data_IF_610564590581
#
_entry.id   IF_610564590581
#
_cell.length_a   1.000
_cell.length_b   1.000
_cell.length_c   1.000
_cell.angle_alpha   90.00
_cell.angle_beta   90.00
_cell.angle_gamma   90.00
#
_symmetry.space_group_name_H-M   'P 1'
#
loop_
_entity.id
_entity.type
_entity.pdbx_description
1 polymer ?
#
# COMPACT_ATOMS: atom_id res chain seq x y z
N UNK A 1 9.93 41.75 -75.02
CA UNK A 1 11.28 41.13 -74.96
C UNK A 1 11.13 40.33 -74.24
N UNK A 2 11.71 39.02 -74.07
CA UNK A 2 11.41 37.64 -73.34
C UNK A 2 12.59 37.65 -72.22
N UNK A 3 13.08 37.82 -70.50
CA UNK A 3 13.55 37.50 -69.75
C UNK A 3 13.03 36.05 -68.68
N UNK A 4 13.75 34.96 -69.07
CA UNK A 4 13.35 33.91 -68.43
C UNK A 4 14.60 34.35 -67.34
N UNK A 5 14.89 34.04 -66.17
CA UNK A 5 15.63 33.39 -65.04
C UNK A 5 14.58 32.89 -63.48
N UNK A 6 15.51 32.22 -63.02
CA UNK A 6 14.94 31.04 -62.76
C UNK A 6 14.23 30.42 -61.87
N UNK A 7 13.84 29.10 -61.57
CA UNK A 7 13.36 28.43 -60.87
C UNK A 7 14.83 28.15 -59.78
N UNK A 8 14.54 28.45 -58.55
CA UNK A 8 15.23 28.43 -57.28
C UNK A 8 14.25 27.29 -55.86
N UNK A 9 14.26 25.71 -56.12
CA UNK A 9 13.90 25.41 -55.20
C UNK A 9 14.31 25.09 -53.79
N UNK A 10 14.18 25.92 -52.62
CA UNK A 10 14.66 25.47 -51.63
C UNK A 10 14.51 24.11 -51.12
N UNK A 11 14.97 23.34 -51.25
CA UNK A 11 15.03 22.02 -50.14
C UNK A 11 15.59 22.08 -48.82
N UNK A 12 14.46 22.57 -48.13
CA UNK A 12 14.55 22.44 -46.53
C UNK A 12 14.89 20.98 -46.22
N UNK A 13 16.04 20.09 -45.97
CA UNK A 13 15.81 19.25 -45.19
C UNK A 13 15.88 19.31 -43.93
N UNK A 14 14.87 18.44 -43.56
CA UNK A 14 14.26 18.58 -42.13
C UNK A 14 15.04 17.14 -41.55
N UNK A 15 16.29 17.35 -40.73
CA UNK A 15 16.83 15.97 -40.16
C UNK A 15 15.62 16.16 -39.22
N UNK A 16 14.96 15.00 -39.68
CA UNK A 16 14.30 14.60 -38.42
C UNK A 16 15.39 13.61 -37.45
N UNK A 17 15.84 14.25 -36.26
CA UNK A 17 16.48 13.31 -35.43
C UNK A 17 15.66 12.10 -34.80
N UNK A 18 15.56 11.03 -35.62
CA UNK A 18 14.94 10.02 -34.65
C UNK A 18 15.52 9.92 -33.33
N UNK A 19 15.13 10.80 -32.29
CA UNK A 19 15.51 9.94 -30.90
C UNK A 19 14.73 8.58 -30.47
N UNK A 20 15.29 7.92 -30.81
CA UNK A 20 14.87 6.37 -30.86
C UNK A 20 15.01 6.25 -29.01
N UNK A 21 14.19 7.09 -28.50
CA UNK A 21 13.40 6.34 -27.13
C UNK A 21 14.11 5.13 -26.86
N UNK A 22 15.26 4.52 -26.44
CA UNK A 22 15.46 3.80 -26.00
C UNK A 22 14.87 3.23 -24.50
N UNK A 23 13.55 2.51 -24.63
CA UNK A 23 12.91 2.09 -23.64
C UNK A 23 13.98 1.79 -22.29
N UNK A 24 13.95 2.14 -20.88
CA UNK A 24 14.59 1.53 -20.39
C UNK A 24 14.66 0.25 -20.12
N UNK A 25 15.74 -1.07 -19.75
CA UNK A 25 15.22 -1.98 -19.61
C UNK A 25 14.83 -2.22 -18.20
N UNK A 26 13.67 -3.26 -17.75
CA UNK A 26 12.93 -3.69 -17.14
C UNK A 26 13.11 -4.44 -16.36
N UNK A 27 13.12 -4.51 -14.54
CA UNK A 27 13.08 -5.79 -14.07
C UNK A 27 12.32 -6.32 -13.84
N UNK A 28 11.55 -7.95 -13.10
CA UNK A 28 10.74 -8.04 -12.49
C UNK A 28 10.85 -7.94 -11.20
N UNK A 29 9.90 -7.45 -10.29
CA UNK A 29 10.28 -7.38 -8.43
C UNK A 29 9.17 -8.46 -7.92
N UNK A 30 9.54 -9.29 -7.42
CA UNK A 30 8.53 -9.86 -6.26
C UNK A 30 8.00 -8.82 -5.21
N UNK A 31 6.75 -8.76 -5.48
CA UNK A 31 6.26 -7.12 -3.74
C UNK A 31 6.50 -8.06 -2.53
N UNK A 32 6.29 -9.51 -2.22
CA UNK A 32 6.21 -10.44 -1.40
C UNK A 32 7.77 -10.75 -0.79
N UNK A 33 8.54 -10.91 -1.60
CA UNK A 33 9.65 -10.61 -1.14
C UNK A 33 10.39 -9.20 -1.22
N UNK A 34 10.30 -8.31 -1.62
CA UNK A 34 10.65 -6.45 -1.08
C UNK A 34 9.93 -6.44 0.19
N UNK A 35 8.61 -7.24 0.83
CA UNK A 35 8.12 -6.87 1.70
C UNK A 35 8.78 -7.17 2.81
N UNK A 36 9.39 -8.52 2.56
CA UNK A 36 10.09 -9.51 3.65
C UNK A 36 11.00 -9.08 4.06
N UNK A 37 12.13 -8.46 2.97
CA UNK A 37 13.56 -7.24 3.49
C UNK A 37 13.17 -6.30 3.62
N UNK A 38 11.96 -5.78 3.83
CA UNK A 38 11.75 -4.20 3.86
C UNK A 38 12.49 -3.66 5.77
N UNK A 39 12.61 -2.66 5.49
CA UNK A 39 12.75 -2.34 6.47
C UNK A 39 11.83 -0.46 7.24
N UNK A 40 11.38 -0.34 6.07
CA UNK A 40 9.55 0.18 6.72
C UNK A 40 9.02 -0.15 5.06
N UNK A 41 7.60 0.30 5.30
CA UNK A 41 6.28 -0.28 4.32
C UNK A 41 5.55 1.28 4.32
N UNK A 42 5.22 1.80 4.24
CA UNK A 42 4.16 3.26 3.65
C UNK A 42 3.14 2.65 2.95
N UNK A 43 2.04 2.72 3.45
CA UNK A 43 0.63 2.16 2.95
C UNK A 43 -0.33 3.12 2.62
N UNK A 44 -0.57 3.79 1.65
CA UNK A 44 -1.25 5.21 1.86
C UNK A 44 -2.15 4.93 0.68
N UNK A 45 -3.56 4.92 1.58
CA UNK A 45 -4.87 5.25 0.37
C UNK A 45 -6.20 6.17 0.84
N UNK A 46 -6.69 6.23 -0.74
CA UNK A 46 -7.66 7.44 -0.66
C UNK A 46 -8.17 7.18 -1.35
N UNK A 47 -10.15 6.83 -0.64
CA UNK A 47 -11.08 6.21 -0.96
C UNK A 47 -11.75 6.73 -2.52
N UNK A 48 -10.98 8.02 -2.93
CA UNK A 48 -11.93 8.78 -4.31
C UNK A 48 -11.06 9.63 -4.56
N UNK A 49 -11.54 10.16 -5.50
CA UNK A 49 -10.50 11.28 -6.55
C UNK A 49 -10.80 12.67 -5.40
N UNK A 50 -9.32 13.09 -5.75
CA UNK A 50 -9.03 14.46 -4.36
C UNK A 50 -9.62 14.37 -3.11
N UNK A 51 -9.60 12.76 -2.70
CA UNK A 51 -9.63 12.40 -1.10
C UNK A 51 -8.66 11.99 -0.78
N UNK A 52 -8.53 12.81 0.61
CA UNK A 52 -6.97 12.98 1.46
C UNK A 52 -6.67 11.34 1.62
N UNK A 53 -5.38 10.99 1.17
CA UNK A 53 -4.72 9.60 1.59
C UNK A 53 -4.51 9.79 3.32
N UNK A 54 -5.19 8.31 3.50
CA UNK A 54 -4.51 8.06 4.90
C UNK A 54 -3.63 7.57 5.00
N UNK A 55 -2.48 7.64 5.70
CA UNK A 55 -1.28 7.00 5.85
C UNK A 55 -1.00 5.51 7.23
N UNK A 56 -0.76 4.43 6.52
CA UNK A 56 -0.65 3.73 7.81
C UNK A 56 1.19 3.01 7.68
N UNK A 57 1.62 3.55 8.14
CA UNK A 57 3.54 2.83 8.38
C UNK A 57 3.91 1.86 9.40
N UNK A 58 5.03 0.51 8.94
CA UNK A 58 4.80 0.11 9.37
C UNK A 58 6.93 0.07 9.29
N UNK A 59 7.46 0.34 10.75
CA UNK A 59 9.14 -0.38 10.94
C UNK A 59 9.14 -1.24 11.63
N UNK A 60 10.54 -2.05 10.90
CA UNK A 60 11.22 -2.96 10.85
C UNK A 60 12.38 -2.48 11.93
N UNK A 61 12.97 -2.98 13.40
CA UNK A 61 13.80 -2.53 14.04
C UNK A 61 14.86 -3.67 13.95
N UNK A 62 16.05 -3.93 14.01
CA UNK A 62 16.96 -4.73 14.59
C UNK A 62 16.12 -5.20 15.96
N UNK A 63 16.58 -6.77 16.82
CA UNK A 63 15.83 -7.30 17.22
C UNK A 63 14.15 -8.23 16.89
N UNK A 64 14.04 -7.77 16.20
CA UNK A 64 12.95 -7.93 15.31
C UNK A 64 11.38 -7.61 15.86
N UNK A 65 11.82 -6.53 16.81
CA UNK A 65 10.83 -5.56 16.94
C UNK A 65 10.10 -4.64 15.63
N UNK A 66 8.52 -4.23 15.64
CA UNK A 66 7.42 -3.77 14.78
C UNK A 66 7.26 -2.32 15.34
N UNK A 67 6.74 -1.77 14.49
CA UNK A 67 6.07 -0.60 15.06
C UNK A 67 5.64 -0.13 13.64
N UNK A 68 3.85 0.12 14.20
CA UNK A 68 3.08 0.30 13.28
C UNK A 68 2.30 1.15 13.62
N UNK A 69 2.40 2.31 13.18
CA UNK A 69 0.87 3.96 12.90
C UNK A 69 0.58 4.43 11.95
N UNK A 70 -0.96 4.63 12.23
CA UNK A 70 -1.57 5.51 11.55
C UNK A 70 -2.10 6.83 12.36
N UNK A 71 -2.64 8.04 11.14
CA UNK A 71 -2.52 9.29 12.39
C UNK A 71 -2.28 9.34 13.86
N UNK A 72 -2.58 9.69 14.99
CA UNK A 72 -2.06 9.53 16.08
C UNK A 72 -1.99 8.10 16.90
N UNK A 73 -2.24 7.16 16.27
CA UNK A 73 -2.62 5.45 17.12
C UNK A 73 -1.03 4.91 16.48
N UNK A 74 -1.07 4.09 17.45
CA UNK A 74 0.34 3.22 17.37
C UNK A 74 0.63 1.88 18.20
N UNK A 75 1.10 0.98 17.46
CA UNK A 75 1.29 -0.53 17.92
C UNK A 75 1.94 -0.96 17.70
N UNK A 76 3.26 -0.82 18.86
CA UNK A 76 4.41 -1.85 19.42
C UNK A 76 4.68 -3.06 19.55
N UNK A 77 5.07 -3.83 18.47
CA UNK A 77 5.07 -5.26 18.61
C UNK A 77 6.65 -5.32 19.01
N UNK A 78 7.00 -5.95 19.96
CA UNK A 78 8.24 -7.02 21.03
C UNK A 78 8.59 -8.12 20.70
N UNK A 79 9.28 -8.31 20.65
CA UNK A 79 9.77 -10.14 20.84
C UNK A 79 8.63 -11.28 20.14
N UNK A 80 7.91 -10.69 18.97
CA UNK A 80 7.48 -11.67 17.96
C UNK A 80 5.76 -11.51 18.56
N UNK A 81 5.62 -11.45 19.94
CA UNK A 81 4.34 -11.89 20.84
C UNK A 81 3.87 -11.10 21.62
N UNK A 82 4.43 -10.18 22.14
CA UNK A 82 3.90 -8.92 22.97
C UNK A 82 3.81 -7.62 22.54
N UNK A 83 2.39 -7.37 21.85
CA UNK A 83 1.99 -5.77 21.36
C UNK A 83 1.47 -5.12 22.69
N UNK A 84 1.88 -4.04 22.57
CA UNK A 84 1.61 -2.73 23.28
C UNK A 84 0.85 -1.76 22.47
N UNK A 85 -0.44 -0.79 22.77
CA UNK A 85 -1.35 -0.49 22.02
C UNK A 85 -0.79 1.12 22.88
N UNK A 86 -0.79 2.20 21.69
CA UNK A 86 -1.09 3.77 22.39
C UNK A 86 -2.07 4.17 20.85
N UNK A 87 -3.54 3.95 21.21
CA UNK A 87 -4.69 4.75 20.86
C UNK A 87 -5.45 5.30 21.23
N UNK A 88 -4.76 6.85 21.33
CA UNK A 88 -5.46 8.06 21.86
C UNK A 88 -6.80 8.04 20.80
N UNK A 89 -7.71 8.61 21.81
CA UNK A 89 -9.44 8.76 20.86
C UNK A 89 -10.32 7.35 20.80
N UNK A 90 -9.62 6.41 21.10
CA UNK A 90 -10.29 5.04 20.62
C UNK A 90 -11.95 5.22 22.03
N UNK A 91 -12.47 4.32 21.51
CA UNK A 91 -13.45 4.42 22.25
C UNK A 91 -13.89 2.85 22.28
N UNK A 92 -14.18 2.18 23.42
CA UNK A 92 -13.89 2.19 24.92
C UNK A 92 -12.57 2.73 25.02
N UNK A 93 -12.28 3.07 25.69
CA UNK A 93 -10.53 3.42 25.84
C UNK A 93 -9.71 1.83 25.54
N UNK A 94 -8.53 1.74 25.52
CA UNK A 94 -7.80 0.26 25.15
C UNK A 94 -7.62 -0.50 26.01
N UNK A 95 -7.36 0.48 27.76
CA UNK A 95 -7.06 0.04 28.63
C UNK A 95 -8.38 -0.65 29.45
N UNK A 96 -10.05 0.01 28.91
CA UNK A 96 -11.14 -0.69 29.19
C UNK A 96 -11.29 -1.98 28.95
N UNK A 97 -10.67 -2.04 27.66
CA UNK A 97 -10.91 -3.38 27.10
C UNK A 97 -10.69 -4.56 27.74
N UNK A 98 -11.10 -6.17 27.74
CA UNK A 98 -10.91 -7.06 28.24
C UNK A 98 -9.17 -7.32 27.11
N UNK A 99 -8.35 -8.22 27.79
CA UNK A 99 -7.13 -8.77 27.30
C UNK A 99 -7.54 -9.22 26.10
N UNK A 100 -8.51 -10.10 25.86
CA UNK A 100 -9.01 -10.98 24.35
C UNK A 100 -9.17 -9.71 23.22
N UNK A 101 -10.15 -8.50 23.79
CA UNK A 101 -9.91 -7.77 22.24
C UNK A 101 -9.05 -6.95 22.14
N UNK A 102 -8.16 -6.07 23.24
CA UNK A 102 -6.61 -5.75 23.01
C UNK A 102 -5.91 -6.48 22.14
N UNK A 103 -5.92 -7.44 21.89
CA UNK A 103 -5.42 -9.07 21.35
C UNK A 103 -5.84 -8.66 19.89
N UNK A 104 -7.21 -8.62 19.53
CA UNK A 104 -7.57 -8.36 18.30
C UNK A 104 -7.59 -6.52 17.95
N UNK A 105 -7.56 -5.84 18.64
CA UNK A 105 -7.22 -4.77 17.82
C UNK A 105 -5.57 -5.03 17.76
N UNK A 106 -4.72 -5.60 18.33
CA UNK A 106 -3.22 -5.41 17.75
C UNK A 106 -2.99 -6.49 16.50
N UNK A 107 -4.26 -7.18 16.51
CA UNK A 107 -3.97 -7.93 15.20
C UNK A 107 -4.70 -7.31 14.04
N UNK A 108 -5.58 -6.27 14.08
CA UNK A 108 -6.48 -5.79 13.29
C UNK A 108 -4.99 -4.71 12.65
N UNK A 109 -4.24 -4.77 13.67
CA UNK A 109 -3.57 -2.97 13.32
C UNK A 109 -2.28 -3.97 12.24
N UNK A 110 -2.06 -5.22 12.78
CA UNK A 110 -0.99 -6.15 11.81
C UNK A 110 -1.71 -6.43 10.73
N UNK A 111 -3.05 -6.69 10.54
CA UNK A 111 -3.70 -7.10 9.07
C UNK A 111 -4.26 -5.87 8.29
N UNK A 112 -3.74 -4.61 8.88
CA UNK A 112 -4.16 -3.18 8.15
C UNK A 112 -3.10 -3.40 7.50
N UNK A 113 -1.93 -3.33 7.99
CA UNK A 113 -0.93 -3.08 7.53
C UNK A 113 -0.21 -4.04 6.25
N UNK A 114 -0.33 -5.45 6.08
CA UNK A 114 -0.57 -6.28 4.81
C UNK A 114 -1.36 -6.08 3.88
N UNK A 115 -2.89 -5.50 4.60
CA UNK A 115 -4.04 -5.61 3.95
C UNK A 115 -3.36 -4.65 2.48
N UNK A 116 -2.51 -3.58 2.71
CA UNK A 116 -1.88 -2.26 1.64
C UNK A 116 -1.24 -3.37 0.74
N UNK A 117 -0.29 -4.29 1.54
CA UNK A 117 0.03 -5.01 0.38
C UNK A 117 -0.40 -6.39 -0.53
N UNK A 118 -1.30 -6.97 0.08
CA UNK A 118 -2.39 -7.73 -0.25
C UNK A 118 -3.27 -7.40 -1.45
N UNK A 119 -3.57 -5.98 -1.16
CA UNK A 119 -4.40 -5.55 -2.44
C UNK A 119 -3.60 -5.38 -3.00
N UNK A 120 -2.50 -4.57 -3.29
CA UNK A 120 -1.65 -4.60 -4.56
C UNK A 120 -1.39 -5.88 -5.42
N UNK A 121 -0.73 -6.35 -4.37
CA UNK A 121 -0.50 -8.00 -4.65
C UNK A 121 -1.16 -8.75 -5.71
N UNK A 122 -2.22 -8.91 -5.23
CA UNK A 122 -3.36 -9.49 -5.52
C UNK A 122 -3.76 -8.73 -7.11
N UNK A 123 -3.56 -7.94 -7.53
CA UNK A 123 -3.42 -6.90 -8.28
C UNK A 123 -3.04 -7.37 -9.87
N UNK A 124 -2.00 -7.96 -9.23
CA UNK A 124 -0.57 -7.99 -10.05
C UNK A 124 0.30 -9.15 -10.27
N UNK A 125 -0.16 -10.09 -9.58
CA UNK A 125 -0.05 -11.77 -9.41
C UNK A 125 1.19 -11.69 -8.76
N UNK A 126 1.19 -10.59 -7.41
CA UNK A 126 2.32 -10.84 -6.99
C UNK A 126 3.26 -9.95 -7.49
N UNK A 127 3.46 -10.23 -8.39
CA UNK A 127 5.02 -9.38 -9.03
C UNK A 127 4.51 -8.07 -10.33
N UNK A 128 6.17 -7.53 -10.11
CA UNK A 128 5.43 -5.70 -11.00
C UNK A 128 7.24 -5.60 -11.72
N UNK A 129 7.14 -5.34 -13.21
CA UNK A 129 7.95 -4.41 -13.57
C UNK A 129 8.71 -3.14 -12.92
N UNK A 130 10.03 -2.83 -13.01
CA UNK A 130 10.05 -1.74 -12.33
C UNK A 130 11.50 -1.15 -13.64
N UNK A 131 11.31 0.23 -14.20
CA UNK A 131 12.90 0.52 -15.39
C UNK A 131 14.05 0.40 -13.85
N UNK A 132 15.19 0.49 -15.15
CA UNK A 132 16.50 0.24 -14.16
C UNK A 132 16.99 2.05 -13.81
N UNK A 133 16.23 2.78 -14.40
CA UNK A 133 16.32 4.13 -14.43
C UNK A 133 15.57 4.74 -13.56
N UNK A 134 14.96 3.98 -13.00
CA UNK A 134 13.62 4.75 -12.23
C UNK A 134 12.91 5.41 -12.67
N UNK A 135 12.12 5.39 -13.78
CA UNK A 135 11.30 5.66 -14.48
C UNK A 135 10.14 5.29 -14.28
N UNK A 136 8.88 5.68 -14.59
CA UNK A 136 7.77 4.77 -14.00
C UNK A 136 7.37 3.75 -15.12
N UNK A 137 6.78 2.23 -14.81
CA UNK A 137 6.51 1.97 -15.54
C UNK A 137 4.98 1.61 -15.25
N UNK A 138 3.67 1.14 -16.61
CA UNK A 138 2.63 1.26 -16.19
C UNK A 138 2.00 0.04 -17.23
N UNK A 139 0.88 -0.47 -16.06
CA UNK A 139 0.32 -1.96 -16.58
C UNK A 139 -0.90 -1.38 -16.35
N UNK A 140 -1.85 -1.92 -16.96
CA UNK A 140 -3.34 -2.21 -16.47
C UNK A 140 -3.69 -3.24 -16.12
N UNK A 141 -4.38 -3.68 -14.97
CA UNK A 141 -5.01 -4.51 -14.22
C UNK A 141 -6.35 -4.54 -13.84
N UNK A 142 -6.63 -5.77 -13.92
CA UNK A 142 -8.41 -6.12 -14.02
C UNK A 142 -8.38 -6.80 -12.58
N UNK A 143 -9.85 -6.87 -11.54
CA UNK A 143 -9.88 -8.17 -10.69
C UNK A 143 -11.52 -8.42 -10.62
N UNK A 144 -11.70 -9.14 -10.64
CA UNK A 144 -13.32 -9.86 -10.61
C UNK A 144 -13.94 -9.73 -9.31
N UNK A 145 -15.30 -9.29 -9.45
CA UNK A 145 -16.06 -9.37 -8.54
C UNK A 145 -17.34 -9.83 -7.86
N UNK A 146 -18.29 -10.04 -7.81
CA UNK A 146 -19.60 -10.86 -7.80
C UNK A 146 -20.63 -10.58 -8.98
N UNK A 147 -20.30 -9.36 -9.85
CA UNK A 147 -21.21 -9.19 -10.80
C UNK A 147 -20.00 -8.51 -12.05
N UNK A 148 -18.98 -8.43 -11.74
CA UNK A 148 -18.22 -8.14 -13.37
C UNK A 148 -16.77 -8.10 -12.73
N UNK A 149 -16.17 -6.59 -13.34
CA UNK A 149 -14.55 -6.47 -12.89
C UNK A 149 -14.40 -4.94 -12.53
N UNK A 150 -13.41 -4.69 -11.93
CA UNK A 150 -12.74 -3.45 -11.71
C UNK A 150 -11.29 -3.62 -12.49
N UNK A 151 -11.37 -1.95 -13.15
CA UNK A 151 -10.00 -1.79 -13.56
C UNK A 151 -9.18 -1.14 -12.61
N UNK A 152 -8.02 -1.26 -13.39
CA UNK A 152 -7.10 -0.51 -12.54
C UNK A 152 -5.55 0.27 -13.54
N UNK A 153 -5.22 0.86 -13.33
CA UNK A 153 -3.95 1.44 -14.02
C UNK A 153 -3.08 1.37 -12.28
N UNK A 154 -2.04 0.75 -12.90
CA UNK A 154 -0.99 0.24 -11.50
C UNK A 154 0.41 0.82 -12.44
N UNK A 155 0.88 2.04 -11.56
CA UNK A 155 2.32 2.33 -11.83
C UNK A 155 2.94 1.72 -10.96
N UNK A 156 4.24 1.09 -11.07
CA UNK A 156 5.60 1.28 -10.33
C UNK A 156 6.51 1.68 -10.34
N UNK A 157 7.41 2.06 -9.39
CA UNK A 157 8.86 2.41 -9.58
C UNK A 157 9.67 2.48 -8.53
N UNK A 158 10.95 2.41 -9.05
CA UNK A 158 12.07 2.79 -8.17
C UNK A 158 12.09 4.15 -7.65
N UNK A 159 12.18 4.67 -6.75
CA UNK A 159 12.07 5.36 -6.12
C UNK A 159 14.09 6.06 -5.86
N UNK A 160 14.37 6.98 -6.06
CA UNK A 160 15.63 7.92 -5.95
C UNK A 160 16.62 7.33 -4.82
N UNK A 161 15.69 7.14 -3.27
CA UNK A 161 16.42 6.57 -2.61
C UNK A 161 16.70 4.75 -2.10
N UNK A 162 16.11 4.27 -3.26
CA UNK A 162 16.37 2.87 -3.60
C UNK A 162 14.57 2.47 -3.62
N UNK A 163 13.59 2.61 -2.43
CA UNK A 163 12.22 1.81 -2.10
C UNK A 163 11.95 2.01 -3.68
N UNK A 164 11.36 0.83 -3.33
CA UNK A 164 10.19 0.36 -4.47
C UNK A 164 8.94 1.12 -4.46
N UNK A 165 7.76 1.90 -4.70
CA UNK A 165 7.01 2.04 -5.05
C UNK A 165 5.61 1.47 -6.10
N UNK A 166 5.24 1.69 -5.25
CA UNK A 166 3.78 0.96 -6.28
C UNK A 166 2.61 1.36 -6.04
N UNK A 167 1.87 1.60 -7.18
CA UNK A 167 0.23 2.35 -6.81
C UNK A 167 -0.62 2.08 -7.90
N UNK A 168 -2.03 1.06 -7.04
CA UNK A 168 -2.89 1.13 -8.27
C UNK A 168 -3.88 1.83 -7.91
N UNK A 169 -4.48 2.41 -8.89
CA UNK A 169 -5.57 3.79 -9.24
C UNK A 169 -6.61 2.84 -9.76
N UNK A 170 -7.63 2.92 -9.19
CA UNK A 170 -9.15 2.40 -10.01
C UNK A 170 -9.72 3.13 -11.02
N UNK A 171 -9.80 2.61 -12.46
CA UNK A 171 -10.27 3.13 -13.51
C UNK A 171 -11.49 3.09 -14.02
N UNK A 172 -12.40 2.15 -13.69
CA UNK A 172 -13.43 2.30 -13.76
C UNK A 172 -14.14 0.68 -13.06
N UNK A 173 -15.08 0.45 -12.71
CA UNK A 173 -15.94 -0.79 -12.03
C UNK A 173 -17.14 -1.15 -13.15
N UNK A 174 -17.06 -2.08 -13.89
CA UNK A 174 -17.83 -2.66 -14.34
C UNK A 174 -18.87 -3.76 -14.52
N UNK A 175 -19.93 -3.34 -14.16
CA UNK A 175 -21.59 -4.47 -13.89
C UNK A 175 -21.51 -5.46 -15.06
N UNK A 176 -21.66 -6.32 -14.85
CA UNK A 176 -22.19 -6.73 -16.13
C UNK A 176 -23.32 -8.38 -16.21
N UNK A 177 -23.68 -7.92 -14.66
CA UNK A 177 -24.83 -8.75 -14.33
C UNK A 177 -26.08 -8.22 -15.14
N UNK A 178 -27.40 -9.30 -15.54
CA UNK A 178 -28.17 -9.24 -16.06
C UNK A 178 -29.23 -8.74 -15.05
N UNK A 179 -30.65 -7.89 -15.05
CA UNK A 179 -31.31 -7.48 -14.38
C UNK A 179 -32.36 -8.86 -14.11
N UNK A 180 -32.06 -8.91 -12.02
CA UNK A 180 -33.33 -9.92 -11.72
C UNK A 180 -34.50 -10.32 -12.47
N UNK A 181 -34.78 -11.55 -11.94
CA UNK A 181 -36.22 -12.15 -12.58
C UNK A 181 -37.56 -11.86 -11.64
N UNK A 182 -38.48 -11.86 -11.74
CA UNK A 182 -39.48 -11.64 -11.04
C UNK A 182 -39.26 -12.87 -9.68
N UNK A 183 -39.59 -12.54 -8.55
CA UNK A 183 -39.33 -13.59 -7.85
C UNK A 183 -38.03 -14.10 -7.64
N UNK A 184 -37.16 -13.43 -7.70
CA UNK A 184 -35.86 -14.16 -7.81
C UNK A 184 -35.36 -13.77 -6.07
N UNK A 185 -35.22 -14.92 -5.29
CA UNK A 185 -34.51 -14.62 -3.61
C UNK A 185 -32.83 -14.77 -3.72
N UNK A 186 -32.12 -14.84 -5.05
CA UNK A 186 -30.92 -14.76 -4.84
C UNK A 186 -30.32 -13.75 -6.05
N UNK A 187 -29.09 -12.86 -6.16
CA UNK A 187 -28.73 -12.00 -7.11
C UNK A 187 -29.87 -10.99 -7.49
N UNK A 188 -29.97 -10.51 -6.74
CA UNK A 188 -31.36 -9.86 -6.73
C UNK A 188 -30.92 -7.91 -7.54
N UNK A 189 -31.53 -7.25 -7.64
CA UNK A 189 -30.86 -6.14 -8.04
C UNK A 189 -30.30 -5.55 -6.93
N UNK A 190 -31.41 -5.79 -5.55
CA UNK A 190 -30.90 -5.34 -4.55
C UNK A 190 -29.84 -5.42 -4.01
N UNK A 191 -29.33 -6.95 -3.66
CA UNK A 191 -28.07 -7.57 -3.86
C UNK A 191 -26.80 -6.77 -4.64
N UNK A 192 -27.46 -6.80 -6.06
CA UNK A 192 -26.02 -6.74 -7.08
C UNK A 192 -25.55 -4.97 -6.32
N UNK A 193 -26.64 -3.78 -6.11
CA UNK A 193 -26.50 -2.69 -5.65
C UNK A 193 -25.89 -2.72 -4.16
N UNK A 194 -26.07 -3.41 -3.55
CA UNK A 194 -25.10 -3.60 -2.12
C UNK A 194 -24.00 -3.71 -2.49
N UNK A 195 -24.00 -4.94 -3.29
CA UNK A 195 -22.30 -5.31 -3.73
C UNK A 195 -21.27 -4.78 -4.01
N UNK A 196 -21.71 -3.82 -5.40
CA UNK A 196 -21.58 -2.16 -5.64
C UNK A 196 -20.99 -1.35 -4.75
N UNK A 197 -21.89 -0.98 -4.19
CA UNK A 197 -21.59 -0.23 -3.00
C UNK A 197 -20.16 -0.41 -1.91
N UNK A 198 -19.88 -1.91 -2.03
CA UNK A 198 -18.91 -2.02 -1.03
C UNK A 198 -17.89 -1.96 -1.72
N UNK A 199 -18.10 -1.86 -3.13
CA UNK A 199 -16.82 -1.24 -4.19
C UNK A 199 -16.20 0.03 -3.79
N UNK A 200 -14.87 0.28 -4.02
CA UNK A 200 -14.05 1.49 -3.55
C UNK A 200 -14.44 2.21 -4.91
N UNK A 201 -15.03 4.01 -4.57
CA UNK A 201 -15.18 4.58 -5.97
C UNK A 201 -13.58 3.90 -7.14
N UNK A 202 -14.37 4.89 -8.21
CA UNK A 202 -13.56 5.12 -9.18
C UNK A 202 -12.53 6.44 -9.27
N UNK A 203 -11.45 6.17 -9.07
CA UNK A 203 -10.65 7.39 -8.82
C UNK A 203 -9.93 6.78 -7.24
N UNK A 204 -10.01 6.08 -6.46
CA UNK A 204 -9.89 5.46 -5.43
C UNK A 204 -8.32 4.58 -5.73
N UNK A 205 -7.21 5.07 -5.01
CA UNK A 205 -6.24 4.41 -5.05
C UNK A 205 -5.72 3.85 -3.61
N UNK A 206 -4.84 2.56 -4.48
CA UNK A 206 -3.85 2.20 -2.94
C UNK A 206 -2.42 2.37 -3.34
N UNK A 207 -1.45 3.01 -2.91
CA UNK A 207 -0.04 3.03 -2.81
C UNK A 207 0.60 2.16 -1.87
N UNK A 208 1.90 1.01 -1.95
CA UNK A 208 2.70 0.60 -1.23
C UNK A 208 3.77 1.37 -1.54
N UNK A 209 4.91 1.47 -0.46
CA UNK A 209 6.04 2.37 -0.81
C UNK A 209 7.14 1.39 0.22
N UNK A 210 7.96 0.29 -0.36
CA UNK A 210 8.81 -0.26 0.38
C UNK A 210 10.10 -0.03 0.24
N UNK A 211 10.69 0.17 1.79
CA UNK A 211 12.46 0.74 1.85
C UNK A 211 12.90 -0.41 2.24
N UNK A 212 14.45 -0.49 1.77
CA UNK A 212 15.42 -1.76 1.73
C UNK A 212 16.52 -0.88 2.61
N UNK A 213 16.01 0.65 3.20
CA UNK A 213 17.33 1.27 3.51
C UNK A 213 17.84 0.66 4.89
N UNK A 214 19.29 1.03 5.55
CA UNK A 214 19.38 -0.27 6.22
C UNK A 214 18.84 -0.06 8.07
N UNK A 215 18.55 -1.18 8.40
CA UNK A 215 17.54 -1.36 9.27
C UNK A 215 18.13 -0.79 10.30
N UNK A 216 16.81 0.34 10.82
CA UNK A 216 16.58 0.79 12.25
C UNK A 216 17.41 0.23 13.17
N UNK A 217 18.10 0.42 14.11
CA UNK A 217 18.96 0.26 15.37
C UNK A 217 17.61 -0.51 15.95
N UNK A 218 17.87 -0.81 17.35
CA UNK A 218 16.91 -1.40 18.24
C UNK A 218 16.29 -0.06 18.81
N UNK A 219 14.62 -0.62 19.22
CA UNK A 219 13.90 0.25 20.16
C UNK A 219 14.66 0.23 21.51
N UNK A 220 14.87 1.93 21.97
CA UNK A 220 15.79 2.28 22.61
C UNK A 220 15.00 1.66 24.17
N UNK A 221 15.85 0.93 24.95
CA UNK A 221 15.69 0.25 26.30
C UNK A 221 14.97 1.31 27.04
N UNK A 222 15.05 2.55 26.70
CA UNK A 222 14.79 3.29 27.97
C UNK A 222 13.55 4.04 27.29
N UNK A 223 12.79 3.53 26.24
CA UNK A 223 11.45 3.93 25.77
C UNK A 223 10.33 3.72 27.09
N UNK A 224 9.75 5.09 26.86
CA UNK A 224 8.65 5.21 28.01
C UNK A 224 7.41 4.25 26.73
N UNK A 225 6.81 3.33 28.36
CA UNK A 225 5.32 2.09 27.67
C UNK A 225 4.45 2.84 28.35
N UNK A 226 4.58 3.69 29.39
CA UNK A 226 3.43 4.77 30.75
C UNK A 226 2.31 4.82 29.91
N UNK A 227 1.75 5.13 28.75
CA UNK A 227 1.13 5.46 28.24
C UNK A 227 0.83 4.47 27.15
N UNK A 228 1.27 3.74 27.30
CA UNK A 228 0.97 2.49 26.66
C UNK A 228 -0.09 1.35 26.97
N UNK A 229 -0.96 0.19 26.24
CA UNK A 229 -1.65 -0.60 26.80
C UNK A 229 -1.07 -1.76 26.47
N UNK A 230 -0.73 -2.93 27.29
CA UNK A 230 -0.11 -4.55 27.03
C UNK A 230 -1.49 -5.39 26.56
N UNK A 231 -1.54 -5.63 25.53
CA UNK A 231 -2.01 -6.79 25.14
C UNK A 231 -2.20 -8.59 25.87
N UNK A 232 -1.09 -8.41 26.47
CA UNK A 232 -0.93 -9.63 27.38
C UNK A 232 -1.15 -9.63 28.85
N UNK A 233 -1.48 -8.22 28.91
CA UNK A 233 -1.71 -8.16 30.48
C UNK A 233 -0.30 -7.61 31.37
N UNK A 234 0.68 -7.56 30.99
CA UNK A 234 2.09 -7.32 31.70
C UNK A 234 2.63 -5.38 31.45
N UNK A 235 2.61 -5.60 33.15
CA UNK A 235 2.61 -3.82 32.53
C UNK A 235 3.95 -3.21 32.79
N UNK A 236 4.59 -2.94 32.13
CA UNK A 236 5.99 -2.49 32.22
C UNK A 236 5.79 -0.92 31.72
N UNK A 237 7.02 -0.38 32.59
CA UNK A 237 7.73 1.10 32.14
C UNK A 237 8.21 1.37 31.04
N UNK A 238 9.34 0.61 30.78
CA UNK A 238 9.95 0.87 28.92
C UNK A 238 10.16 -0.65 28.65
N UNK A 239 10.40 0.22 27.43
CA UNK A 239 11.07 -0.99 26.10
C UNK A 239 11.61 -2.32 26.95
N UNK A 240 12.91 -1.78 27.39
CA UNK A 240 14.05 -2.87 28.54
C UNK A 240 13.29 -3.88 29.30
N UNK A 241 12.10 -3.54 30.00
CA UNK A 241 11.55 -3.86 31.10
C UNK A 241 10.60 -5.15 30.43
N UNK A 242 9.74 -4.85 29.44
CA UNK A 242 8.69 -5.51 28.70
C UNK A 242 9.82 -6.42 28.28
N UNK A 243 11.40 -6.08 27.36
CA UNK A 243 11.94 -7.70 26.64
C UNK A 243 12.73 -8.17 28.36
N UNK A 244 12.64 -8.33 29.31
CA UNK A 244 13.09 -8.72 30.25
C UNK A 244 11.63 -9.49 30.62
N UNK A 245 10.25 -8.80 31.07
CA UNK A 245 9.07 -10.03 30.95
C UNK A 245 8.98 -10.83 30.03
N UNK A 246 8.96 -10.73 28.81
CA UNK A 246 8.74 -11.20 28.18
C UNK A 246 9.95 -12.13 27.03
N UNK A 247 11.40 -12.42 28.07
CA UNK A 247 12.33 -13.35 28.02
C UNK A 247 13.34 -13.17 27.02
N UNK A 248 13.01 -12.17 25.93
CA UNK A 248 14.04 -11.40 25.13
C UNK A 248 14.79 -10.29 24.57
N UNK A 249 15.77 -9.89 25.81
CA UNK A 249 16.65 -9.64 26.57
C UNK A 249 17.95 -9.81 25.37
#
# INVERSE_FOLDING_TARGET
MKHHFPRTALLVSMVAAACSAHAASTRTVSIEKAADQATSIETRHAQGPGAAADLFTTHYYAGGAMMMAWADQRVLLLCKKSAYLKLPGMKPAASELPLEKRQMVGYQAMMAGYGGIAAVGGLVDGSIEVADDGSEVRRQAERSWAYGIERYDVISQRMPNGALRVRALKTATVNNAKPSKPGATFSTDEDQAARLAELGAVGSWTEITIHDTPKRGEVDADYSLKEWVSVTGDHAATVGEARRINGCE
#
